data_IF_837909983376
#
_entry.id   IF_837909983376
#
_cell.length_a   1.000
_cell.length_b   1.000
_cell.length_c   1.000
_cell.angle_alpha   90.00
_cell.angle_beta   90.00
_cell.angle_gamma   90.00
#
_symmetry.space_group_name_H-M   'P 1'
#
loop_
_entity.id
_entity.type
_entity.pdbx_description
1 polymer ?
#
# COMPACT_ATOMS: atom_id res chain seq x y z
N UNK A 1 -34.20 -9.45 -57.21
CA UNK A 1 -33.64 -9.19 -55.74
C UNK A 1 -32.05 -8.61 -56.02
N UNK A 2 -32.21 -7.44 -55.27
CA UNK A 2 -31.00 -6.51 -55.30
C UNK A 2 -29.12 -7.38 -54.60
N UNK A 3 -28.17 -7.68 -55.81
CA UNK A 3 -27.55 -8.20 -55.50
C UNK A 3 -26.52 -7.62 -54.00
N UNK A 4 -26.13 -8.07 -52.60
CA UNK A 4 -26.05 -7.51 -51.75
C UNK A 4 -24.05 -7.15 -52.39
N UNK A 5 -23.73 -6.14 -51.95
CA UNK A 5 -22.58 -5.75 -52.60
C UNK A 5 -21.35 -6.80 -51.69
N UNK A 6 -20.16 -7.32 -52.33
CA UNK A 6 -19.59 -7.82 -51.88
C UNK A 6 -18.26 -7.45 -51.21
N UNK A 7 -18.50 -6.51 -50.53
CA UNK A 7 -18.03 -5.25 -49.41
C UNK A 7 -18.91 -5.30 -47.92
N UNK A 8 -20.06 -5.63 -48.58
CA UNK A 8 -21.11 -5.61 -46.61
C UNK A 8 -20.72 -7.45 -46.66
N UNK A 9 -20.84 -8.35 -47.73
CA UNK A 9 -20.90 -9.53 -47.06
C UNK A 9 -19.29 -10.13 -46.64
N UNK A 10 -18.15 -9.12 -47.12
CA UNK A 10 -16.76 -9.40 -46.19
C UNK A 10 -16.71 -8.64 -44.85
N UNK A 11 -17.58 -7.22 -44.46
CA UNK A 11 -17.32 -7.10 -43.44
C UNK A 11 -18.61 -7.95 -42.87
N UNK A 12 -19.73 -8.49 -42.79
CA UNK A 12 -20.17 -9.11 -42.14
C UNK A 12 -19.90 -11.09 -41.37
N UNK A 13 -18.77 -11.35 -42.68
CA UNK A 13 -17.61 -12.58 -42.17
C UNK A 13 -16.50 -12.12 -41.37
N UNK A 14 -16.24 -10.88 -41.32
CA UNK A 14 -15.09 -10.55 -40.36
C UNK A 14 -16.02 -10.28 -39.09
N UNK A 15 -17.32 -9.36 -39.27
CA UNK A 15 -17.58 -9.32 -37.98
C UNK A 15 -17.96 -10.52 -37.40
N UNK A 16 -18.61 -11.70 -37.93
CA UNK A 16 -18.77 -13.06 -37.63
C UNK A 16 -17.66 -13.46 -37.04
N UNK A 17 -15.98 -13.64 -37.42
CA UNK A 17 -15.03 -13.87 -36.95
C UNK A 17 -14.97 -13.06 -35.51
N UNK A 18 -14.95 -12.06 -35.63
CA UNK A 18 -14.74 -11.38 -34.81
C UNK A 18 -15.42 -11.77 -33.24
N UNK A 19 -16.46 -11.87 -33.42
CA UNK A 19 -17.64 -12.30 -32.16
C UNK A 19 -17.46 -13.58 -31.95
N UNK A 20 -17.08 -14.19 -32.59
CA UNK A 20 -17.12 -15.83 -32.50
C UNK A 20 -15.07 -15.48 -31.67
N UNK A 21 -14.42 -15.27 -32.23
CA UNK A 21 -12.65 -14.98 -31.40
C UNK A 21 -13.12 -14.17 -30.23
N UNK A 22 -14.18 -13.26 -29.75
CA UNK A 22 -14.24 -12.60 -28.35
C UNK A 22 -15.39 -13.91 -27.31
N UNK A 23 -15.99 -14.10 -28.08
CA UNK A 23 -17.18 -15.12 -27.03
C UNK A 23 -16.15 -16.57 -26.97
N UNK A 24 -14.84 -16.77 -27.61
CA UNK A 24 -13.92 -17.80 -27.04
C UNK A 24 -13.29 -17.05 -26.04
N UNK A 25 -12.69 -15.89 -26.53
CA UNK A 25 -11.34 -15.14 -25.03
C UNK A 25 -12.32 -15.08 -24.28
N UNK A 26 -13.82 -14.34 -23.97
CA UNK A 26 -14.50 -14.36 -22.43
C UNK A 26 -14.79 -15.82 -21.95
N UNK A 27 -15.35 -16.09 -22.83
CA UNK A 27 -15.20 -18.19 -21.74
C UNK A 27 -13.96 -18.42 -21.12
N UNK A 28 -13.07 -18.54 -21.98
CA UNK A 28 -11.43 -18.71 -21.64
C UNK A 28 -11.09 -17.75 -20.48
N UNK A 29 -11.33 -16.54 -20.44
CA UNK A 29 -11.19 -15.34 -19.02
C UNK A 29 -12.63 -15.71 -18.39
N UNK A 30 -13.21 -16.27 -18.16
CA UNK A 30 -14.47 -16.62 -17.05
C UNK A 30 -13.72 -18.05 -16.50
N UNK A 31 -13.30 -18.55 -16.76
CA UNK A 31 -12.53 -19.86 -16.61
C UNK A 31 -11.40 -19.52 -15.79
N UNK A 32 -10.64 -18.41 -16.17
CA UNK A 32 -9.40 -18.37 -16.03
C UNK A 32 -9.76 -17.48 -14.46
N UNK A 33 -10.31 -16.37 -14.28
CA UNK A 33 -10.61 -15.66 -13.25
C UNK A 33 -11.21 -16.87 -11.85
N UNK A 34 -12.31 -17.70 -12.59
CA UNK A 34 -12.93 -18.55 -11.63
C UNK A 34 -11.59 -19.56 -10.71
N UNK A 35 -10.98 -19.79 -11.33
CA UNK A 35 -9.83 -20.21 -11.09
C UNK A 35 -8.75 -19.28 -10.44
N UNK A 36 -8.64 -18.02 -10.65
CA UNK A 36 -7.79 -16.84 -10.07
C UNK A 36 -8.18 -16.20 -8.56
N UNK A 37 -9.58 -16.25 -8.61
CA UNK A 37 -10.26 -16.00 -7.42
C UNK A 37 -10.62 -17.34 -6.48
N UNK A 38 -10.37 -18.28 -6.36
CA UNK A 38 -10.02 -19.32 -5.83
C UNK A 38 -8.67 -19.50 -4.90
N UNK A 39 -7.66 -19.26 -6.15
CA UNK A 39 -6.43 -18.75 -5.46
C UNK A 39 -6.05 -17.59 -4.44
N UNK A 40 -6.97 -16.47 -5.13
CA UNK A 40 -6.80 -15.45 -4.12
C UNK A 40 -7.44 -15.34 -2.79
N UNK A 41 -8.58 -16.57 -2.77
CA UNK A 41 -9.30 -16.62 -1.29
C UNK A 41 -8.15 -17.47 -0.72
N UNK A 42 -7.62 -18.59 -0.88
CA UNK A 42 -6.74 -19.67 -0.07
C UNK A 42 -5.71 -18.29 -0.05
N UNK A 43 -5.03 -17.74 -0.70
CA UNK A 43 -3.76 -16.74 0.63
C UNK A 43 -4.08 -15.77 1.14
N UNK A 44 -5.35 -15.02 0.78
CA UNK A 44 -6.17 -14.22 2.04
C UNK A 44 -6.45 -15.11 3.40
N UNK A 45 -7.06 -16.36 3.36
CA UNK A 45 -6.94 -17.21 4.28
C UNK A 45 -5.67 -17.81 5.46
N UNK A 46 -4.43 -17.87 4.24
CA UNK A 46 -2.91 -18.37 4.43
C UNK A 46 -2.23 -17.11 5.26
N UNK A 47 -2.86 -16.14 4.74
CA UNK A 47 -2.05 -14.74 5.91
C UNK A 47 -2.92 -14.44 6.96
N UNK A 48 -3.98 -14.78 7.11
CA UNK A 48 -4.84 -14.58 8.26
C UNK A 48 -4.35 -15.69 9.00
N UNK A 49 -4.15 -17.07 8.64
CA UNK A 49 -3.04 -17.78 10.01
C UNK A 49 -1.77 -17.47 10.39
N UNK A 50 -1.27 -17.09 9.30
CA UNK A 50 -0.03 -16.89 9.71
C UNK A 50 0.40 -15.25 10.25
N UNK A 51 -0.57 -14.50 10.19
CA UNK A 51 -0.49 -13.49 11.26
C UNK A 51 -0.61 -13.75 12.54
N UNK A 52 -2.59 -14.49 12.88
CA UNK A 52 -2.79 -15.30 13.91
C UNK A 52 -1.25 -15.99 14.48
N UNK A 53 -0.65 -16.94 14.06
CA UNK A 53 -0.07 -17.94 14.20
C UNK A 53 1.31 -16.91 14.56
N UNK A 54 1.74 -15.99 14.27
CA UNK A 54 2.49 -15.02 14.84
C UNK A 54 2.28 -14.69 15.89
N UNK A 55 1.20 -13.61 16.29
CA UNK A 55 0.91 -13.04 17.55
C UNK A 55 0.76 -14.22 18.18
N UNK A 56 0.30 -15.30 18.07
CA UNK A 56 -0.22 -16.15 19.31
C UNK A 56 1.12 -16.58 20.08
N UNK A 57 2.47 -16.62 18.65
CA UNK A 57 3.64 -17.21 19.27
C UNK A 57 4.50 -15.87 20.20
N UNK A 58 4.16 -14.53 19.67
CA UNK A 58 4.57 -13.50 20.48
C UNK A 58 4.22 -13.62 21.57
N UNK A 59 3.30 -14.10 22.11
CA UNK A 59 2.56 -14.32 23.46
C UNK A 59 3.04 -15.03 24.00
N UNK A 60 2.97 -15.98 23.52
CA UNK A 60 3.49 -17.74 23.94
C UNK A 60 5.33 -17.42 24.42
N UNK A 61 5.99 -16.57 23.84
CA UNK A 61 7.51 -16.51 24.38
C UNK A 61 7.79 -15.07 24.92
N UNK A 62 6.82 -14.59 24.90
CA UNK A 62 6.56 -13.35 26.54
C UNK A 62 6.17 -13.84 27.77
N UNK A 63 5.22 -14.82 27.40
CA UNK A 63 4.99 -15.89 29.07
C UNK A 63 5.88 -16.67 29.03
N UNK A 64 6.56 -17.72 28.03
CA UNK A 64 7.65 -18.27 28.36
C UNK A 64 8.95 -17.33 29.24
N UNK A 65 9.06 -16.00 28.36
CA UNK A 65 9.92 -15.10 29.18
C UNK A 65 9.92 -15.32 30.74
N UNK A 66 8.88 -14.67 30.73
CA UNK A 66 8.02 -14.37 32.53
C UNK A 66 8.20 -15.65 33.15
N UNK A 67 7.88 -16.76 32.53
CA UNK A 67 7.97 -18.06 33.60
C UNK A 67 9.67 -18.25 33.66
N UNK A 68 10.19 -18.03 33.36
CA UNK A 68 11.88 -18.27 33.49
C UNK A 68 12.81 -17.29 33.83
N UNK A 69 11.78 -16.11 34.29
CA UNK A 69 12.44 -14.81 35.11
C UNK A 69 13.15 -13.98 34.20
N UNK A 70 13.21 -14.30 32.47
CA UNK A 70 13.78 -13.49 32.07
C UNK A 70 12.73 -12.53 31.08
N UNK A 71 13.28 -11.27 29.98
CA UNK A 71 13.06 -10.69 29.20
C UNK A 71 12.83 -11.42 28.10
N UNK A 72 12.02 -10.94 27.01
CA UNK A 72 11.39 -11.19 26.17
C UNK A 72 11.59 -9.94 25.08
N UNK A 73 12.59 -9.84 24.29
CA UNK A 73 13.19 -8.35 23.80
C UNK A 73 12.53 -8.55 22.14
N UNK A 74 11.62 -7.93 21.75
CA UNK A 74 10.54 -7.82 20.62
C UNK A 74 11.23 -7.61 19.49
N UNK A 75 10.91 -8.00 17.86
CA UNK A 75 12.24 -7.88 17.06
C UNK A 75 11.79 -6.02 16.59
N UNK A 76 12.24 -5.53 16.47
CA UNK A 76 12.24 -4.10 15.62
C UNK A 76 11.25 -3.62 14.48
N UNK A 77 10.69 -2.88 14.61
CA UNK A 77 9.79 -2.61 13.75
C UNK A 77 10.56 -2.50 12.17
N UNK A 78 9.90 -3.38 10.67
CA UNK A 78 10.54 -3.26 9.65
C UNK A 78 9.59 -2.00 8.40
N UNK A 79 8.66 -1.69 8.55
CA UNK A 79 7.72 -0.79 8.20
C UNK A 79 7.06 0.55 8.88
N UNK A 80 7.88 1.72 8.23
CA UNK A 80 7.08 3.01 8.49
C UNK A 80 6.12 3.67 7.58
N UNK A 81 4.82 4.30 8.12
CA UNK A 81 4.15 5.24 7.52
C UNK A 81 4.81 6.78 7.82
N UNK A 82 5.01 7.05 7.13
CA UNK A 82 5.75 8.86 6.91
C UNK A 82 4.41 9.57 6.32
N UNK A 83 4.04 10.78 6.90
CA UNK A 83 3.26 11.69 6.72
C UNK A 83 3.75 13.35 6.65
N UNK A 84 3.36 13.98 5.80
CA UNK A 84 3.31 15.16 5.81
C UNK A 84 2.76 15.99 6.65
N UNK A 85 3.49 16.74 7.39
CA UNK A 85 2.68 17.93 8.42
C UNK A 85 2.35 19.22 8.19
N UNK A 86 3.89 19.79 7.75
CA UNK A 86 3.66 20.93 7.95
C UNK A 86 3.77 21.51 6.02
N UNK A 87 3.57 22.43 5.91
CA UNK A 87 3.97 23.49 4.10
C UNK A 87 5.26 23.48 3.93
N UNK A 88 5.65 24.26 2.34
CA UNK A 88 6.52 24.58 2.47
C UNK A 88 7.04 26.23 2.67
N UNK A 89 6.76 26.81 3.21
CA UNK A 89 7.40 28.22 3.77
C UNK A 89 8.28 28.01 4.48
N UNK A 90 9.34 28.66 4.36
CA UNK A 90 10.38 29.07 5.37
C UNK A 90 11.29 27.34 5.67
N UNK A 91 10.88 26.84 4.70
CA UNK A 91 11.71 25.55 4.62
C UNK A 91 13.09 25.31 4.05
N UNK A 92 14.51 25.13 4.86
CA UNK A 92 15.40 24.83 3.72
C UNK A 92 15.75 24.28 2.67
N UNK A 93 16.12 24.86 1.20
CA UNK A 93 16.43 24.13 -0.17
C UNK A 93 16.52 21.99 0.58
N UNK A 94 17.87 22.14 1.37
CA UNK A 94 17.87 20.63 1.49
C UNK A 94 16.84 19.93 2.42
N UNK A 95 16.48 20.32 2.88
CA UNK A 95 15.24 19.65 3.41
C UNK A 95 13.90 19.40 2.84
N UNK A 96 13.71 20.33 1.60
CA UNK A 96 12.37 20.23 1.04
C UNK A 96 12.77 19.51 -0.37
N UNK A 97 14.09 19.40 -1.05
CA UNK A 97 14.41 18.34 -1.83
C UNK A 97 14.76 17.09 -0.94
N UNK A 98 14.73 16.52 0.44
CA UNK A 98 14.91 15.21 1.01
C UNK A 98 13.26 14.72 0.96
N UNK A 99 12.25 15.72 1.38
CA UNK A 99 10.51 15.66 1.50
C UNK A 99 10.09 15.59 -0.30
N UNK A 100 10.65 15.71 -1.43
CA UNK A 100 10.45 15.34 -2.51
C UNK A 100 11.14 14.06 -3.00
N UNK A 101 12.29 13.57 -2.38
CA UNK A 101 12.89 12.47 -2.90
C UNK A 101 11.93 11.28 -2.11
N UNK A 102 11.09 11.54 -0.98
CA UNK A 102 10.20 10.54 -0.09
C UNK A 102 9.15 10.60 -0.47
N UNK A 103 8.78 11.71 -2.09
CA UNK A 103 7.24 12.01 -2.51
C UNK A 103 6.29 12.34 -1.99
N UNK A 104 6.79 13.84 -0.54
CA UNK A 104 6.09 13.80 0.45
C UNK A 104 5.44 14.98 -0.66
N UNK A 105 4.96 15.97 -1.59
CA UNK A 105 4.93 16.91 -1.79
C UNK A 105 3.77 17.88 -1.50
N UNK A 106 2.55 17.33 -1.09
CA UNK A 106 1.20 18.10 -0.39
C UNK A 106 1.56 17.65 1.25
N UNK A 107 1.00 18.71 1.70
CA UNK A 107 0.26 18.75 3.34
C UNK A 107 -0.77 17.29 3.13
N UNK A 108 -0.34 16.54 3.92
CA UNK A 108 -1.13 15.51 4.51
C UNK A 108 -0.82 14.25 3.45
N UNK A 109 0.40 14.02 2.92
CA UNK A 109 0.19 13.05 1.86
C UNK A 109 1.49 12.38 2.89
N UNK A 110 1.31 11.11 2.84
CA UNK A 110 1.58 9.66 3.12
C UNK A 110 2.16 8.61 2.63
N UNK A 111 3.20 8.02 3.22
CA UNK A 111 3.92 7.12 1.99
C UNK A 111 4.93 6.08 3.02
N UNK A 112 4.73 4.53 2.53
CA UNK A 112 5.09 3.69 3.09
C UNK A 112 6.47 3.58 2.84
N UNK A 113 7.50 3.14 4.08
CA UNK A 113 8.86 3.13 3.69
C UNK A 113 9.61 2.24 4.71
N UNK A 114 10.76 1.66 3.99
CA UNK A 114 11.31 0.77 5.11
C UNK A 114 12.15 1.03 5.73
N UNK A 115 12.38 0.55 6.95
CA UNK A 115 13.15 1.44 8.13
C UNK A 115 14.31 0.46 7.72
N UNK A 116 15.32 1.80 7.47
CA UNK A 116 16.42 1.18 7.25
C UNK A 116 17.47 2.42 7.78
N UNK A 117 18.58 2.32 8.64
CA UNK A 117 19.86 3.52 8.75
C UNK A 117 19.99 4.84 8.00
N UNK A 118 19.61 4.03 6.55
CA UNK A 118 19.92 5.84 5.92
C UNK A 118 18.36 6.18 5.73
N UNK A 119 16.94 5.78 5.35
CA UNK A 119 15.87 5.99 5.95
C UNK A 119 15.89 7.05 7.17
N UNK A 120 16.16 6.33 8.22
CA UNK A 120 15.88 7.38 9.48
C UNK A 120 16.70 8.30 9.10
N UNK A 121 18.03 8.66 9.02
CA UNK A 121 19.06 9.18 9.10
C UNK A 121 17.95 10.61 7.69
N UNK A 122 18.07 10.20 6.75
CA UNK A 122 16.49 10.99 6.16
C UNK A 122 15.61 11.58 6.93
N UNK A 123 14.73 10.85 7.70
CA UNK A 123 13.72 11.35 8.45
C UNK A 123 14.59 12.44 9.45
N UNK A 124 15.25 12.01 10.07
CA UNK A 124 15.82 12.95 10.87
C UNK A 124 15.92 14.64 10.96
N UNK A 125 16.41 14.51 9.35
CA UNK A 125 16.56 15.54 9.12
C UNK A 125 15.78 16.67 8.92
N UNK A 126 14.30 16.03 8.81
CA UNK A 126 12.91 16.55 8.15
C UNK A 126 11.95 16.20 9.53
N UNK A 127 11.88 15.50 10.22
CA UNK A 127 11.40 15.38 11.30
C UNK A 127 10.90 16.55 11.88
N UNK A 128 10.84 17.80 12.24
CA UNK A 128 9.77 18.97 12.10
C UNK A 128 8.87 19.12 11.62
N UNK A 129 8.81 18.69 10.20
CA UNK A 129 7.84 18.55 8.94
C UNK A 129 6.66 17.51 8.59
N UNK A 130 7.39 16.48 9.38
CA UNK A 130 6.75 15.22 9.40
C UNK A 130 6.38 14.84 10.61
N UNK A 131 5.25 13.46 10.58
CA UNK A 131 5.02 12.62 11.69
C UNK A 131 5.69 11.47 10.62
N UNK A 132 6.27 10.13 11.77
CA UNK A 132 6.01 8.61 10.97
C UNK A 132 5.60 7.79 12.17
N UNK A 133 5.44 6.81 12.15
CA UNK A 133 5.37 5.72 13.14
C UNK A 133 5.35 4.31 12.26
N UNK A 134 5.10 3.15 13.29
CA UNK A 134 5.00 2.03 12.78
C UNK A 134 3.43 1.94 12.44
N UNK A 135 2.98 1.52 11.35
CA UNK A 135 1.75 1.46 11.05
C UNK A 135 1.29 -0.59 11.56
N UNK A 136 0.20 -1.04 12.45
CA UNK A 136 -0.31 -2.15 12.38
C UNK A 136 -1.17 -2.81 11.38
N UNK A 137 -1.07 -3.78 10.92
CA UNK A 137 -2.01 -4.52 10.07
C UNK A 137 -3.30 -3.95 9.69
N UNK A 138 -4.13 -3.85 10.63
CA UNK A 138 -5.39 -2.94 9.92
C UNK A 138 -5.28 -1.57 9.60
N UNK A 139 -4.44 -0.69 9.94
CA UNK A 139 -3.80 0.36 9.58
C UNK A 139 -3.51 0.46 8.22
N UNK A 140 -2.36 -0.85 7.44
CA UNK A 140 -2.10 -0.39 6.35
C UNK A 140 -3.36 -1.34 5.50
N UNK A 141 -4.25 -2.04 5.88
CA UNK A 141 -5.36 -2.51 5.79
C UNK A 141 -5.79 -1.70 4.83
N UNK A 142 -6.75 -0.44 5.97
CA UNK A 142 -7.57 0.39 5.82
C UNK A 142 -7.14 1.39 4.99
N UNK A 143 -6.17 2.05 4.99
CA UNK A 143 -5.29 2.81 4.11
C UNK A 143 -5.17 2.29 2.49
N UNK A 144 -5.11 1.20 2.00
CA UNK A 144 -4.88 0.44 0.83
C UNK A 144 -6.23 0.52 0.44
N UNK A 145 -7.32 -0.12 1.00
CA UNK A 145 -8.75 -0.07 0.49
C UNK A 145 -9.67 1.28 0.28
N UNK A 146 -8.98 1.97 1.61
CA UNK A 146 -9.42 3.98 1.61
C UNK A 146 -9.27 4.32 0.41
N UNK A 147 -8.12 4.13 0.54
CA UNK A 147 -7.11 5.62 0.31
C UNK A 147 -5.98 4.90 -1.46
N UNK A 148 -5.94 3.71 -1.45
CA UNK A 148 -5.38 3.26 -2.19
C UNK A 148 -5.53 3.89 -3.71
N UNK A 149 -4.14 4.96 -4.43
CA UNK A 149 -4.14 4.43 -5.75
C UNK A 149 -3.22 4.22 -6.12
N UNK A 150 -3.35 3.84 -7.72
CA UNK A 150 -1.79 3.10 -8.65
C UNK A 150 -1.68 4.40 -9.46
N UNK A 151 -0.47 4.46 -9.20
CA UNK A 151 0.41 5.11 -10.46
C UNK A 151 0.70 4.39 -11.71
N UNK A 152 -0.39 4.35 -12.93
CA UNK A 152 -0.35 3.68 -14.13
C UNK A 152 -0.16 4.79 -14.93
N UNK A 153 0.83 4.32 -15.94
CA UNK A 153 1.35 5.60 -16.61
C UNK A 153 1.54 6.97 -16.37
N UNK A 154 2.12 7.01 -15.32
CA UNK A 154 1.80 8.79 -14.51
C UNK A 154 1.03 9.12 -13.94
N UNK A 155 -0.34 8.21 -14.33
CA UNK A 155 -1.61 8.84 -13.99
C UNK A 155 -2.04 8.20 -12.52
N UNK A 156 -2.86 9.00 -11.74
CA UNK A 156 -3.14 8.37 -10.68
C UNK A 156 -4.88 8.03 -10.81
N UNK A 157 -4.54 6.43 -10.84
CA UNK A 157 -5.92 5.71 -10.80
C UNK A 157 -6.26 5.29 -9.34
N UNK A 158 -7.75 5.02 -9.27
CA UNK A 158 -8.21 4.60 -8.47
C UNK A 158 -7.83 2.70 -7.95
N UNK A 159 -7.54 2.35 -6.91
CA UNK A 159 -7.51 0.69 -7.02
C UNK A 159 -9.22 0.28 -6.81
N UNK A 160 -9.63 0.17 -7.86
CA UNK A 160 -10.96 -0.81 -8.24
C UNK A 160 -11.18 -2.15 -7.84
N UNK A 161 -10.34 -2.52 -8.95
CA UNK A 161 -10.19 -3.56 -9.36
C UNK A 161 -8.59 -4.80 -8.89
N UNK A 162 -8.70 -5.86 -9.10
CA UNK A 162 -7.72 -6.43 -8.50
C UNK A 162 -6.55 -7.37 -10.45
N UNK A 163 -7.49 -6.52 -11.20
CA UNK A 163 -6.77 -6.51 -12.26
C UNK A 163 -5.51 -5.61 -12.54
N UNK A 164 -5.85 -3.99 -11.98
CA UNK A 164 -4.97 -3.09 -12.10
C UNK A 164 -3.79 -3.53 -11.29
N UNK A 165 -3.94 -4.26 -10.53
CA UNK A 165 -2.54 -4.56 -9.85
C UNK A 165 -2.07 -5.69 -10.44
N UNK A 166 -2.72 -6.97 -11.21
CA UNK A 166 -2.09 -8.18 -11.72
C UNK A 166 -1.61 -7.56 -12.82
N UNK A 167 -2.23 -6.28 -13.51
CA UNK A 167 -1.42 -5.61 -14.88
C UNK A 167 0.23 -5.02 -14.68
N UNK A 168 0.01 -4.03 -13.23
CA UNK A 168 0.92 -3.52 -13.12
C UNK A 168 2.02 -4.00 -12.63
N UNK A 169 1.98 -5.01 -11.60
CA UNK A 169 2.76 -5.49 -10.35
C UNK A 169 3.11 -6.90 -11.02
N UNK A 170 2.39 -8.06 -12.21
CA UNK A 170 2.52 -9.53 -12.25
C UNK A 170 4.11 -9.60 -12.97
N UNK A 171 4.29 -8.88 -14.22
CA UNK A 171 5.54 -8.91 -14.55
C UNK A 171 6.66 -8.53 -13.78
N UNK A 172 6.60 -7.22 -12.90
CA UNK A 172 7.58 -7.01 -12.23
C UNK A 172 7.94 -7.79 -11.03
N UNK A 173 6.50 -9.24 -10.47
CA UNK A 173 6.64 -9.68 -9.05
C UNK A 173 6.78 -11.29 -9.51
N UNK A 174 7.12 -11.85 -10.68
CA UNK A 174 6.85 -12.44 -11.24
C UNK A 174 5.31 -13.79 -10.87
N UNK A 175 4.27 -12.63 -11.30
CA UNK A 175 2.91 -13.23 -10.31
C UNK A 175 3.09 -13.23 -9.24
N UNK A 176 3.40 -13.16 -8.26
CA UNK A 176 3.71 -13.53 -6.95
C UNK A 176 2.43 -12.27 -6.39
N UNK A 177 2.22 -10.91 -6.71
CA UNK A 177 1.18 -10.00 -6.10
C UNK A 177 0.50 -9.64 -7.19
N UNK A 178 -0.99 -10.59 -6.83
CA UNK A 178 -2.37 -10.62 -7.75
C UNK A 178 -3.27 -10.06 -7.12
N UNK A 179 -3.49 -9.68 -6.16
CA UNK A 179 -4.41 -8.91 -5.48
C UNK A 179 -4.28 -8.02 -4.24
N UNK A 180 -5.10 -7.21 -3.92
CA UNK A 180 -5.40 -6.05 -2.60
C UNK A 180 -4.59 -6.91 -1.66
N UNK A 181 -4.80 -7.98 -1.24
CA UNK A 181 -4.52 -8.78 -0.16
C UNK A 181 -2.46 -9.15 -0.20
N UNK A 182 -2.15 -9.83 -1.66
CA UNK A 182 -1.03 -9.88 -1.28
C UNK A 182 -0.24 -8.33 -1.59
N UNK A 183 -1.11 -7.70 -1.42
CA UNK A 183 -0.07 -6.09 -1.44
C UNK A 183 0.13 -5.87 -0.62
N UNK A 184 -1.03 -6.12 0.52
CA UNK A 184 -1.14 -5.50 1.95
C UNK A 184 0.05 -6.47 2.60
N UNK A 185 0.30 -7.81 2.20
CA UNK A 185 1.20 -8.73 2.85
C UNK A 185 2.53 -7.82 2.98
N UNK A 186 2.45 -7.87 1.26
CA UNK A 186 4.32 -7.41 0.83
C UNK A 186 4.65 -6.28 1.75
N UNK A 187 3.53 -5.14 1.76
CA UNK A 187 3.74 -3.88 2.53
C UNK A 187 3.89 -4.47 4.11
N UNK A 188 3.02 -4.86 4.83
CA UNK A 188 3.47 -4.99 6.13
C UNK A 188 4.81 -6.22 6.51
N UNK A 189 4.99 -6.95 5.69
CA UNK A 189 5.99 -7.59 5.81
C UNK A 189 7.22 -7.78 5.84
N UNK A 190 7.39 -6.13 4.67
CA UNK A 190 7.92 -5.47 4.41
C UNK A 190 9.40 -6.68 2.81
N UNK A 191 8.25 -7.23 2.43
CA UNK A 191 9.04 -8.16 1.48
C UNK A 191 10.20 -8.18 0.23
N UNK A 192 10.57 -9.06 -0.34
CA UNK A 192 11.09 -8.82 -1.51
C UNK A 192 11.23 -7.60 -2.59
N UNK A 193 9.78 -7.13 -2.69
CA UNK A 193 8.87 -6.75 -3.71
C UNK A 193 8.57 -5.54 -3.09
N UNK A 194 9.12 -5.17 -1.99
CA UNK A 194 8.40 -3.91 -1.06
C UNK A 194 9.01 -2.45 -2.17
N UNK A 195 9.60 -2.77 -2.73
CA UNK A 195 9.89 -1.20 -3.55
C UNK A 195 9.31 -1.11 -4.66
N UNK A 196 9.02 -2.55 -5.60
CA UNK A 196 7.72 -1.99 -6.68
C UNK A 196 6.58 -1.71 -6.03
N UNK A 197 6.04 -2.61 -5.11
CA UNK A 197 4.88 -2.40 -4.65
C UNK A 197 4.36 -0.59 -3.59
N UNK A 198 5.64 -0.07 -3.13
CA UNK A 198 5.62 1.36 -2.85
C UNK A 198 5.45 2.01 -4.19
N UNK A 199 6.38 2.06 -4.53
CA UNK A 199 6.65 2.92 -6.39
C UNK A 199 5.17 2.83 -7.39
N UNK A 200 4.76 1.07 -7.00
CA UNK A 200 2.96 1.22 -7.95
C UNK A 200 1.97 2.27 -7.28
N UNK A 201 1.92 2.19 -5.90
CA UNK A 201 1.25 2.52 -5.20
C UNK A 201 1.50 4.94 -4.87
N UNK A 202 0.43 5.24 -5.57
CA UNK A 202 0.31 6.96 -5.09
C UNK A 202 0.87 7.44 -4.09
N UNK A 203 1.21 8.30 -3.45
CA UNK A 203 0.97 8.53 -1.98
C UNK A 203 -0.52 9.17 -1.64
N UNK A 204 -0.85 8.69 -0.35
CA UNK A 204 -1.86 8.50 0.01
C UNK A 204 -2.16 10.07 0.19
N UNK A 205 -3.44 10.14 -0.17
CA UNK A 205 -3.91 11.68 0.21
C UNK A 205 -4.77 11.85 1.55
N UNK A 206 -4.19 11.84 2.57
CA UNK A 206 -4.95 11.98 4.06
C UNK A 206 -5.80 13.18 3.88
N UNK A 207 -6.68 13.05 5.09
CA UNK A 207 -7.78 14.14 5.39
C UNK A 207 -7.24 14.90 6.79
N UNK A 208 -7.91 16.24 6.76
CA UNK A 208 -6.93 16.32 8.46
C UNK A 208 -8.37 15.40 9.05
N UNK A 209 -6.99 15.13 10.53
CA UNK A 209 -7.78 14.48 11.46
C UNK A 209 -8.98 15.38 12.01
N UNK A 210 -9.84 13.86 12.14
CA UNK A 210 -10.86 14.82 13.46
C UNK A 210 -10.50 15.10 14.67
N UNK A 211 -10.75 15.98 14.94
CA UNK A 211 -10.47 16.72 16.05
C UNK A 211 -9.09 17.72 16.19
N UNK A 212 -8.63 17.76 15.09
CA UNK A 212 -7.36 18.35 14.78
C UNK A 212 -6.51 17.64 15.15
N UNK A 213 -5.01 18.50 15.00
CA UNK A 213 -3.67 18.41 15.22
C UNK A 213 -3.43 19.21 16.72
N UNK A 214 -2.93 18.56 17.52
CA UNK A 214 -2.50 18.77 19.20
C UNK A 214 -1.65 20.53 18.80
N UNK A 215 -0.32 19.84 18.54
CA UNK A 215 0.27 21.25 18.10
C UNK A 215 1.68 20.59 17.02
N UNK A 216 1.26 21.07 15.92
CA UNK A 216 2.18 20.49 14.57
C UNK A 216 3.43 21.26 14.72
N UNK A 217 4.00 22.11 14.97
CA UNK A 217 5.61 22.22 15.76
C UNK A 217 6.27 22.22 16.28
N UNK A 218 5.74 21.34 17.41
CA UNK A 218 6.25 20.30 18.75
C UNK A 218 6.28 18.88 18.45
N UNK A 219 7.84 18.88 18.82
CA UNK A 219 7.61 16.98 18.65
C UNK A 219 6.94 16.19 19.45
N UNK A 220 6.42 14.97 19.27
CA UNK A 220 5.96 14.03 19.91
C UNK A 220 6.16 14.31 21.29
N UNK A 221 6.98 13.95 21.62
CA UNK A 221 7.57 13.61 23.03
C UNK A 221 7.47 14.92 24.12
N UNK A 222 7.31 16.20 23.32
CA UNK A 222 7.22 16.95 24.35
C UNK A 222 5.27 17.45 24.46
N UNK A 223 4.55 16.84 23.63
CA UNK A 223 2.87 16.97 23.43
C UNK A 223 2.62 17.37 22.03
N UNK A 224 3.78 16.87 20.97
CA UNK A 224 3.25 17.96 19.84
C UNK A 224 2.46 17.01 18.84
N UNK A 225 2.94 16.97 17.36
CA UNK A 225 2.41 15.97 16.50
C UNK A 225 3.70 15.91 15.51
N UNK A 226 5.00 16.30 15.53
CA UNK A 226 5.99 15.65 14.74
C UNK A 226 6.44 14.75 15.15
N UNK A 227 7.41 14.54 14.14
CA UNK A 227 8.35 13.38 14.73
C UNK A 227 7.80 12.05 14.64
N UNK A 228 8.58 10.76 15.03
CA UNK A 228 8.32 9.68 15.83
C UNK A 228 7.54 9.86 16.85
N UNK A 229 6.35 8.88 16.07
CA UNK A 229 4.91 8.48 17.48
C UNK A 229 4.77 7.23 17.73
N UNK A 230 6.16 6.67 16.79
CA UNK A 230 5.79 4.74 17.27
C UNK A 230 4.36 4.06 16.81
N UNK A 231 4.09 3.38 17.90
CA UNK A 231 2.54 3.23 17.74
C UNK A 231 1.25 3.77 17.76
N UNK A 232 1.69 5.00 18.44
CA UNK A 232 0.41 6.35 18.30
C UNK A 232 -0.51 6.33 17.11
N UNK A 233 0.55 6.53 16.32
CA UNK A 233 0.67 6.85 14.42
C UNK A 233 -0.71 6.03 13.80
N UNK A 234 -0.73 4.71 14.76
CA UNK A 234 -2.26 3.99 14.50
C UNK A 234 -3.16 4.92 14.23
N UNK A 235 -3.77 5.40 15.59
CA UNK A 235 -4.79 6.67 15.80
C UNK A 235 -4.86 7.65 15.37
N UNK A 236 -3.55 8.54 15.01
CA UNK A 236 -4.25 9.62 14.23
C UNK A 236 -4.53 9.18 12.64
N UNK A 237 -3.73 8.01 11.94
CA UNK A 237 -4.16 7.40 10.95
C UNK A 237 -5.38 7.30 10.72
N UNK A 238 -6.35 6.79 11.69
CA UNK A 238 -7.63 6.59 12.14
C UNK A 238 -8.55 7.06 12.12
N UNK A 239 -8.27 8.53 12.70
CA UNK A 239 -8.82 9.69 12.65
C UNK A 239 -8.58 10.94 11.02
N UNK A 240 -7.85 10.27 10.26
CA UNK A 240 -7.68 10.81 8.75
C UNK A 240 -8.21 10.42 7.47
N UNK A 241 -8.88 8.63 7.92
CA UNK A 241 -9.02 7.68 7.17
C UNK A 241 -10.71 7.91 6.74
#
# INVERSE_FOLDING_TARGET
MVAVPESVLKKRKRQEKWAADKAAATSAAETKAAAKRKDIFKRAEAYVAEYRSAEQQLVTMKRAARKAGTFYVEPEHKLLFVMRLRGINGMHPKTRKIMQVLRLLQINNGVFMKVNKATMNMLVKVDPYIMYGYPNLKTVKELVYKRGHAKVNGQRVPITDNEIIEKALGEKTKGKIICIEDLVHELYTVGPHFKECTKFLWPFKMNCPVGGFSRIRNHFVEGGDAGNREEYVNELIRRML
#
